data_IF_688665392771
#
_entry.id   IF_688665392771
#
_cell.length_a   1.000
_cell.length_b   1.000
_cell.length_c   1.000
_cell.angle_alpha   90.00
_cell.angle_beta   90.00
_cell.angle_gamma   90.00
#
_symmetry.space_group_name_H-M   'P 1'
#
loop_
_entity.id
_entity.type
_entity.pdbx_description
1 polymer ?
#
# COMPACT_ATOMS: atom_id res chain seq x y z
N UNK A 1 -9.62 -15.82 -22.04
CA UNK A 1 -8.44 -16.21 -22.17
C UNK A 1 -7.27 -16.34 -21.12
N UNK A 2 -6.59 -17.01 -20.34
CA UNK A 2 -5.16 -16.58 -19.49
C UNK A 2 -4.15 -16.04 -20.20
N UNK A 3 -3.94 -14.83 -19.50
CA UNK A 3 -2.58 -14.12 -19.84
C UNK A 3 -1.78 -14.38 -18.75
N UNK A 4 -0.64 -14.49 -19.28
CA UNK A 4 0.63 -14.69 -18.79
C UNK A 4 2.07 -13.38 -18.71
N UNK A 5 2.51 -13.92 -17.47
CA UNK A 5 3.71 -12.72 -17.78
C UNK A 5 5.07 -13.18 -18.45
N UNK A 6 6.33 -12.93 -17.83
CA UNK A 6 7.49 -13.45 -18.20
C UNK A 6 8.07 -14.33 -17.77
N UNK A 7 7.45 -14.66 -16.24
CA UNK A 7 7.83 -15.43 -15.28
C UNK A 7 6.78 -16.78 -15.43
N UNK A 8 5.78 -16.90 -15.78
CA UNK A 8 4.59 -17.68 -16.37
C UNK A 8 3.94 -17.52 -15.57
N UNK A 9 3.65 -16.66 -15.03
CA UNK A 9 2.28 -16.51 -13.59
C UNK A 9 1.12 -16.35 -14.86
N UNK A 10 -0.13 -17.04 -14.04
CA UNK A 10 -1.41 -17.05 -15.28
C UNK A 10 -2.36 -16.16 -14.10
N UNK A 11 -2.89 -15.17 -14.92
CA UNK A 11 -4.05 -14.72 -14.51
C UNK A 11 -5.79 -14.76 -15.25
N UNK A 12 -6.44 -14.03 -14.57
CA UNK A 12 -7.97 -14.22 -15.20
C UNK A 12 -8.55 -12.53 -15.20
N UNK A 13 -7.64 -12.21 -14.57
CA UNK A 13 -8.25 -10.88 -14.09
C UNK A 13 -8.07 -10.53 -16.14
N UNK A 14 -9.45 -9.59 -16.40
CA UNK A 14 -9.66 -9.00 -17.89
C UNK A 14 -9.70 -7.62 -17.72
N UNK A 15 -10.05 -6.53 -16.37
CA UNK A 15 -9.41 -5.62 -16.65
C UNK A 15 -7.75 -5.44 -16.79
N UNK A 16 -7.73 -4.49 -18.17
CA UNK A 16 -6.32 -3.92 -18.04
C UNK A 16 -5.60 -3.54 -16.85
N UNK A 17 -6.23 -2.66 -16.13
CA UNK A 17 -5.10 -1.94 -15.19
C UNK A 17 -4.84 -2.99 -14.12
N UNK A 18 -6.03 -3.52 -13.22
CA UNK A 18 -5.80 -4.58 -12.21
C UNK A 18 -4.75 -6.00 -12.88
N UNK A 19 -5.02 -5.98 -14.21
CA UNK A 19 -4.25 -7.15 -14.53
C UNK A 19 -2.89 -6.94 -13.99
N UNK A 20 -2.39 -5.64 -15.43
CA UNK A 20 -0.96 -5.01 -15.21
C UNK A 20 -0.26 -4.74 -13.47
N UNK A 21 -1.25 -4.50 -12.32
CA UNK A 21 -0.83 -4.65 -11.36
C UNK A 21 -0.60 -5.58 -10.92
N UNK A 22 -1.29 -6.74 -11.26
CA UNK A 22 -1.41 -8.25 -10.62
C UNK A 22 0.06 -8.63 -11.25
N UNK A 23 0.71 -8.11 -12.71
CA UNK A 23 1.72 -8.95 -13.39
C UNK A 23 2.93 -8.21 -13.04
N UNK A 24 3.03 -6.99 -12.33
CA UNK A 24 3.98 -6.30 -11.88
C UNK A 24 4.05 -7.10 -9.96
N UNK A 25 3.40 -7.47 -9.77
CA UNK A 25 3.43 -8.08 -8.57
C UNK A 25 3.88 -9.34 -8.60
N UNK A 26 3.70 -10.30 -9.69
CA UNK A 26 4.24 -11.76 -10.04
C UNK A 26 5.43 -11.07 -10.12
N UNK A 27 5.98 -9.93 -10.83
CA UNK A 27 7.85 -9.78 -11.06
C UNK A 27 7.93 -9.47 -10.07
N UNK A 28 7.81 -8.52 -9.36
CA UNK A 28 9.03 -8.47 -7.99
C UNK A 28 8.25 -9.45 -7.16
N UNK A 29 7.64 -10.13 -6.80
CA UNK A 29 7.57 -11.10 -5.91
C UNK A 29 8.74 -12.88 -6.77
N UNK A 30 8.77 -12.68 -7.73
CA UNK A 30 9.64 -13.88 -9.01
C UNK A 30 11.22 -13.29 -8.78
N UNK A 31 11.80 -12.15 -8.76
CA UNK A 31 12.62 -11.50 -8.71
C UNK A 31 13.48 -11.99 -7.48
N UNK A 32 13.69 -12.92 -6.73
CA UNK A 32 14.55 -13.70 -5.62
C UNK A 32 15.04 -13.12 -5.01
N UNK A 33 13.95 -11.66 -4.77
CA UNK A 33 14.16 -10.82 -3.58
C UNK A 33 13.48 -10.53 -2.56
N UNK A 34 13.43 -11.28 -0.92
CA UNK A 34 12.63 -11.60 -0.59
C UNK A 34 12.24 -10.21 0.35
N UNK A 35 13.34 -8.70 0.22
CA UNK A 35 12.66 -7.71 0.95
C UNK A 35 11.69 -7.29 0.16
N UNK A 36 12.03 -6.96 -1.26
CA UNK A 36 10.84 -6.43 -2.24
C UNK A 36 10.03 -7.13 -2.34
N UNK A 37 9.49 -8.62 -2.58
CA UNK A 37 8.10 -9.76 -1.89
C UNK A 37 7.72 -8.52 -0.50
N UNK A 38 8.57 -8.72 0.42
CA UNK A 38 7.67 -8.28 1.40
C UNK A 38 7.34 -7.42 2.01
N UNK A 39 8.16 -6.22 1.44
CA UNK A 39 7.34 -4.43 1.03
C UNK A 39 6.38 -4.84 0.61
N UNK A 40 5.88 -5.36 -0.97
CA UNK A 40 4.84 -5.20 -1.73
C UNK A 40 3.93 -5.61 -0.70
N UNK A 41 3.81 -6.97 -0.16
CA UNK A 41 2.76 -7.63 0.66
C UNK A 41 2.55 -6.80 1.44
N UNK A 42 3.24 -6.07 2.49
CA UNK A 42 2.94 -4.74 3.57
C UNK A 42 2.34 -4.27 3.18
N UNK A 43 2.74 -3.03 1.48
CA UNK A 43 2.48 -2.19 1.29
C UNK A 43 0.60 -2.25 0.83
N UNK A 44 0.40 -3.36 -0.02
CA UNK A 44 -1.05 -3.96 0.07
C UNK A 44 -1.84 -4.31 1.22
N UNK A 45 -1.30 -4.92 2.15
CA UNK A 45 -2.21 -5.07 3.15
C UNK A 45 -2.48 -3.10 4.43
N UNK A 46 -1.45 -2.42 3.77
CA UNK A 46 -1.76 -1.00 4.54
C UNK A 46 -2.91 -0.31 3.07
N UNK A 47 -2.51 -0.38 2.23
CA UNK A 47 -3.27 -0.06 1.10
C UNK A 47 -5.16 -0.55 1.08
N UNK A 48 -5.13 -1.57 1.40
CA UNK A 48 -6.49 -2.49 1.44
C UNK A 48 -7.23 -1.94 2.90
N UNK A 49 -6.26 -1.59 4.02
CA UNK A 49 -6.86 -1.13 5.09
C UNK A 49 -7.44 0.21 5.00
N UNK A 50 -6.92 1.42 4.40
CA UNK A 50 -7.32 2.69 3.77
C UNK A 50 -8.80 2.44 3.20
N UNK A 51 -8.49 1.70 1.87
CA UNK A 51 -10.06 1.53 0.99
C UNK A 51 -11.01 0.41 1.85
N UNK A 52 -10.80 -0.03 2.99
CA UNK A 52 -11.56 -0.70 3.65
C UNK A 52 -12.23 0.53 4.54
N UNK A 53 -11.61 1.59 5.31
CA UNK A 53 -11.74 2.20 6.15
C UNK A 53 -12.83 3.29 5.31
N UNK A 54 -11.99 4.15 4.44
CA UNK A 54 -12.67 5.10 3.61
C UNK A 54 -14.27 5.02 3.16
N UNK A 55 -14.62 3.68 2.52
CA UNK A 55 -16.14 3.67 2.47
C UNK A 55 -17.06 3.47 3.80
N UNK A 56 -16.46 2.52 4.49
CA UNK A 56 -16.91 2.89 6.09
C UNK A 56 -17.23 3.84 6.94
N UNK A 57 -16.22 4.74 6.58
CA UNK A 57 -16.51 6.26 6.93
C UNK A 57 -17.58 6.78 6.13
N UNK A 58 -17.75 7.16 5.14
CA UNK A 58 -18.67 7.54 3.81
C UNK A 58 -20.19 6.89 4.23
N UNK A 59 -20.11 5.56 5.09
CA UNK A 59 -21.20 5.39 4.55
C UNK A 59 -22.02 5.60 6.24
N UNK A 60 -20.88 6.26 7.09
CA UNK A 60 -21.57 6.07 8.30
C UNK A 60 -21.17 5.04 9.50
N UNK A 61 -20.47 3.88 8.79
CA UNK A 61 -20.44 3.03 9.58
C UNK A 61 -19.47 3.02 10.70
N UNK A 62 -19.14 4.32 11.19
CA UNK A 62 -17.68 4.43 11.91
C UNK A 62 -17.86 5.51 13.09
N UNK A 63 -17.87 5.22 14.55
CA UNK A 63 -18.22 6.05 15.08
C UNK A 63 -17.03 7.22 15.70
N UNK A 64 -17.04 8.51 15.75
CA UNK A 64 -15.92 9.40 16.16
C UNK A 64 -15.19 8.86 17.72
N UNK A 65 -15.84 8.23 18.32
CA UNK A 65 -14.81 7.73 19.05
C UNK A 65 -13.98 6.81 19.23
N UNK A 66 -13.76 6.16 18.00
CA UNK A 66 -12.61 5.42 17.15
C UNK A 66 -11.37 5.85 16.33
N UNK A 67 -11.58 7.39 16.38
CA UNK A 67 -10.37 7.89 15.95
C UNK A 67 -9.10 7.07 16.11
N UNK A 68 -8.48 7.24 17.64
CA UNK A 68 -7.43 6.65 18.15
C UNK A 68 -7.41 5.54 17.59
N UNK A 69 -8.49 4.32 17.30
CA UNK A 69 -8.35 3.06 16.96
C UNK A 69 -8.12 2.53 15.79
N UNK A 70 -8.34 3.55 14.54
CA UNK A 70 -8.07 3.74 13.39
C UNK A 70 -6.54 4.95 13.12
N UNK A 71 -6.81 5.70 13.74
CA UNK A 71 -5.01 6.38 13.70
C UNK A 71 -3.82 5.22 14.05
N UNK A 72 -4.16 4.42 15.12
CA UNK A 72 -3.01 3.37 15.48
C UNK A 72 -3.01 2.46 14.57
N UNK A 73 -3.90 1.87 13.91
CA UNK A 73 -4.33 0.81 13.22
C UNK A 73 -3.73 1.03 11.96
N UNK A 74 -3.82 2.18 11.38
CA UNK A 74 -3.32 2.62 9.72
C UNK A 74 -1.87 3.36 9.84
N UNK A 75 -1.55 3.59 11.13
CA UNK A 75 -0.01 4.22 11.30
C UNK A 75 0.87 3.31 11.13
N UNK A 76 0.19 1.98 11.91
CA UNK A 76 1.03 0.94 12.51
C UNK A 76 1.36 0.09 11.15
N UNK A 77 0.22 -0.37 10.07
CA UNK A 77 0.25 -0.66 8.82
C UNK A 77 1.71 0.10 8.24
N UNK A 78 1.79 1.68 7.93
CA UNK A 78 2.51 2.16 7.56
C UNK A 78 3.80 1.90 7.75
N UNK A 79 3.79 1.68 9.22
CA UNK A 79 4.85 1.68 9.74
C UNK A 79 6.01 0.30 9.84
N UNK A 80 4.95 -0.92 9.51
CA UNK A 80 5.73 -1.79 9.12
C UNK A 80 5.85 -1.81 7.80
N UNK A 81 5.75 -1.58 6.59
CA UNK A 81 6.36 -0.75 5.61
C UNK A 81 8.07 -0.28 5.43
N UNK A 82 7.33 1.23 6.47
CA UNK A 82 8.50 1.84 6.07
C UNK A 82 9.96 1.05 6.90
N UNK A 83 9.47 0.39 8.15
CA UNK A 83 10.46 -0.11 8.51
C UNK A 83 11.59 -1.42 7.97
N UNK A 84 10.32 -2.11 7.57
CA UNK A 84 10.83 -2.79 6.37
C UNK A 84 11.79 -2.65 5.69
N UNK A 85 11.35 -1.17 4.51
CA UNK A 85 12.63 -0.98 3.53
C UNK A 85 13.30 0.04 4.34
N UNK A 86 13.63 0.61 5.34
CA UNK A 86 14.80 0.66 6.15
C UNK A 86 15.61 -0.29 6.10
N UNK A 87 15.32 -1.26 7.27
CA UNK A 87 16.01 -2.46 7.29
C UNK A 87 16.74 -3.56 6.17
N UNK A 88 16.16 -3.24 4.99
CA UNK A 88 16.91 -3.93 4.12
C UNK A 88 17.05 -2.92 2.88
N UNK A 89 17.68 -1.93 3.05
CA UNK A 89 18.61 -0.77 2.37
C UNK A 89 17.19 -0.33 1.33
N UNK A 90 16.14 -0.19 1.30
CA UNK A 90 14.96 0.02 0.28
C UNK A 90 14.06 1.70 0.66
N UNK A 91 14.24 2.27 1.57
CA UNK A 91 14.17 3.41 2.19
C UNK A 91 14.93 4.97 1.00
N UNK A 92 15.49 4.71 0.06
CA UNK A 92 16.10 5.48 -0.70
C UNK A 92 14.94 5.19 -2.15
N UNK A 93 13.64 4.48 -2.23
CA UNK A 93 13.65 4.51 -3.82
C UNK A 93 12.38 5.54 -3.35
N UNK A 94 11.68 5.90 -5.04
CA UNK A 94 11.19 6.97 -5.20
C UNK A 94 9.39 6.43 -4.33
N UNK A 95 8.60 7.20 -3.46
CA UNK A 95 7.80 7.36 -2.79
C UNK A 95 8.21 6.63 -1.47
N UNK A 96 8.99 6.44 -0.88
CA UNK A 96 9.75 5.96 0.81
C UNK A 96 9.49 7.30 1.38
N UNK A 97 9.67 8.50 1.27
CA UNK A 97 9.45 9.97 1.61
C UNK A 97 8.19 10.18 1.30
N UNK A 98 7.51 9.73 0.68
CA UNK A 98 6.22 10.26 0.80
C UNK A 98 5.25 9.60 1.36
N UNK A 99 5.40 8.53 1.62
CA UNK A 99 4.86 7.09 2.65
C UNK A 99 5.10 7.60 3.83
N UNK A 100 6.11 8.62 4.36
CA UNK A 100 6.74 8.86 5.86
C UNK A 100 6.04 10.15 5.53
N UNK A 101 5.65 10.98 5.15
CA UNK A 101 5.28 11.94 5.32
C UNK A 101 3.35 11.94 5.76
N UNK A 102 2.77 10.38 4.82
CA UNK A 102 1.70 9.90 5.03
C UNK A 102 1.50 9.45 6.63
N UNK A 103 2.62 8.89 7.06
CA UNK A 103 2.29 8.27 8.58
C UNK A 103 2.11 9.25 9.15
N UNK A 104 3.11 10.65 9.45
CA UNK A 104 2.74 11.82 10.04
C UNK A 104 1.62 12.46 10.40
N UNK A 105 0.79 12.59 8.67
CA UNK A 105 -0.38 12.65 8.55
C UNK A 105 -1.60 12.19 9.40
N UNK A 106 -1.38 10.81 9.95
CA UNK A 106 -1.98 10.16 10.24
C UNK A 106 -2.16 9.74 11.16
N UNK A 107 -0.92 10.29 12.07
CA UNK A 107 -0.31 10.36 13.30
C UNK A 107 -0.73 11.55 13.66
N UNK A 108 -1.29 13.06 13.10
CA UNK A 108 -1.79 14.33 13.02
C UNK A 108 -2.95 14.28 13.03
N UNK A 109 -4.04 13.35 12.27
CA UNK A 109 -5.03 13.21 12.18
C UNK A 109 -6.13 13.63 13.63
N UNK A 110 -7.18 14.83 13.56
CA UNK A 110 -7.76 15.06 14.59
C UNK A 110 -9.35 14.55 14.10
N UNK A 111 -9.89 13.87 13.25
CA UNK A 111 -11.15 13.57 12.69
C UNK A 111 -10.91 12.22 11.63
N UNK A 112 -11.81 11.89 11.44
CA UNK A 112 -11.83 10.25 10.92
C UNK A 112 -11.73 11.04 9.56
N UNK A 113 -12.53 11.99 9.31
CA UNK A 113 -12.55 12.62 7.43
C UNK A 113 -11.15 12.80 7.38
N UNK A 114 -9.99 13.55 8.10
CA UNK A 114 -8.78 13.52 7.97
C UNK A 114 -8.22 12.25 7.58
N UNK A 115 -8.38 10.96 8.32
CA UNK A 115 -8.02 10.03 7.51
C UNK A 115 -8.32 9.35 6.29
N UNK A 116 -9.60 9.81 6.20
CA UNK A 116 -10.59 8.86 5.16
C UNK A 116 -9.94 9.72 3.35
N UNK A 117 -9.00 10.77 3.51
CA UNK A 117 -8.96 11.52 2.77
C UNK A 117 -7.48 11.05 1.79
N UNK A 118 -6.58 10.48 3.10
CA UNK A 118 -5.28 10.28 2.87
C UNK A 118 -5.48 8.88 1.90
N UNK A 119 -6.77 7.85 1.33
CA UNK A 119 -6.28 6.87 0.81
C UNK A 119 -6.13 6.68 -0.56
N UNK A 120 -6.64 8.29 -1.30
CA UNK A 120 -5.74 8.02 -2.89
C UNK A 120 -4.54 8.27 -2.66
N UNK A 121 -3.95 9.16 -1.34
CA UNK A 121 -2.47 9.47 -1.17
C UNK A 121 -1.73 8.34 -0.97
N UNK A 122 -2.25 7.14 -0.39
CA UNK A 122 -1.79 6.08 0.09
C UNK A 122 -1.91 5.31 -1.35
N UNK A 123 -2.77 5.18 -2.00
CA UNK A 123 -2.40 4.48 -2.99
C UNK A 123 -1.47 4.85 -3.98
N UNK A 124 -1.78 6.21 -4.40
CA UNK A 124 -0.41 6.64 -5.35
C UNK A 124 0.83 6.57 -5.05
N UNK A 125 1.03 6.51 -3.64
CA UNK A 125 2.85 5.86 -3.00
C UNK A 125 2.79 4.28 -3.27
N UNK A 126 1.39 3.68 -2.99
CA UNK A 126 1.88 2.20 -3.33
C UNK A 126 2.09 2.04 -4.95
N UNK A 127 1.31 2.56 -5.63
CA UNK A 127 2.42 2.59 -7.40
C UNK A 127 3.41 2.95 -7.00
N UNK A 128 3.66 4.61 -7.01
CA UNK A 128 5.46 4.79 -6.74
C UNK A 128 6.36 3.81 -6.04
N UNK A 129 5.84 3.69 -5.37
CA UNK A 129 6.89 2.16 -4.51
C UNK A 129 6.92 0.92 -5.83
N UNK A 130 5.52 0.34 -5.28
CA UNK A 130 5.61 -0.43 -6.99
C UNK A 130 6.07 -0.93 -7.72
N UNK A 131 6.80 0.39 -8.45
CA UNK A 131 7.53 0.87 -9.62
C UNK A 131 8.73 0.86 -10.05
N UNK A 132 8.96 1.35 -8.26
CA UNK A 132 10.69 1.39 -7.67
C UNK A 132 11.25 0.07 -7.18
N UNK A 133 10.15 -0.73 -6.84
CA UNK A 133 10.65 -1.93 -6.25
C UNK A 133 10.73 -2.95 -7.93
N UNK A 134 10.28 -2.79 -8.86
CA UNK A 134 10.26 -3.64 -10.15
C UNK A 134 11.39 -3.17 -11.18
N UNK A 135 11.75 -1.87 -10.68
CA UNK A 135 13.14 -1.32 -11.80
C UNK A 135 14.20 -1.36 -10.76
N UNK A 136 14.46 -2.40 -9.72
CA UNK A 136 15.42 -2.70 -8.69
C UNK A 136 15.66 -3.68 -8.96
#
# INVERSE_FOLDING_TARGET
MAYQDEFGYKTTIENDHWRDEEFQWSRILSAGDPAKGMVLLYLQKACTAFHEFEPAFKQGALKDGQLDFFRRRLTTRIGHVLTTMKNNGLDNISGAAELARIVHRVESANTLGELAELTEEVHAANHTISDSLEGR
#
